data_IF_983512108497
#
_entry.id   IF_983512108497
#
_cell.length_a   1.000
_cell.length_b   1.000
_cell.length_c   1.000
_cell.angle_alpha   90.00
_cell.angle_beta   90.00
_cell.angle_gamma   90.00
#
_symmetry.space_group_name_H-M   'P 1'
#
loop_
_entity.id
_entity.type
_entity.pdbx_description
1 polymer ?
#
# COMPACT_ATOMS: atom_id res chain seq x y z
N UNK A 1 11.79 9.53 20.86
CA UNK A 1 11.69 10.52 20.50
C UNK A 1 11.90 10.66 19.17
N UNK A 2 11.63 10.03 18.03
CA UNK A 2 12.14 10.21 16.72
C UNK A 2 11.57 11.84 16.40
N UNK A 3 12.89 12.21 15.67
CA UNK A 3 13.28 13.63 15.13
C UNK A 3 11.57 13.48 14.37
N UNK A 4 10.65 14.68 14.33
CA UNK A 4 9.59 15.04 13.47
C UNK A 4 9.70 14.96 11.68
N UNK A 5 11.58 15.44 11.61
CA UNK A 5 12.39 15.48 10.30
C UNK A 5 12.69 14.22 9.77
N UNK A 6 12.94 13.18 10.45
CA UNK A 6 13.71 11.98 9.91
C UNK A 6 13.26 11.33 8.77
N UNK A 7 13.89 11.58 7.91
CA UNK A 7 13.13 11.07 6.37
C UNK A 7 14.34 9.97 5.88
N UNK A 8 14.99 9.50 7.10
CA UNK A 8 15.80 8.31 6.41
C UNK A 8 14.91 7.06 6.64
N UNK A 9 15.10 5.86 6.57
CA UNK A 9 14.27 4.52 6.09
C UNK A 9 14.03 4.22 7.82
N UNK A 10 14.71 3.78 8.32
CA UNK A 10 14.89 3.81 10.00
C UNK A 10 13.73 5.10 10.43
N UNK A 11 13.60 5.97 10.43
CA UNK A 11 12.69 7.40 10.37
C UNK A 11 11.40 7.07 9.89
N UNK A 12 11.28 6.94 9.01
CA UNK A 12 10.20 5.95 8.06
C UNK A 12 9.53 5.24 9.12
N UNK A 13 10.11 3.77 8.44
CA UNK A 13 9.65 2.64 9.89
C UNK A 13 9.25 2.75 10.77
N UNK A 14 9.97 3.64 11.67
CA UNK A 14 9.49 4.23 13.37
C UNK A 14 8.48 4.76 13.38
N UNK A 15 8.11 6.05 12.02
CA UNK A 15 7.03 6.61 12.12
C UNK A 15 5.71 6.00 12.11
N UNK A 16 5.76 5.38 11.10
CA UNK A 16 4.65 4.07 10.73
C UNK A 16 4.58 3.32 11.54
N UNK A 17 5.45 2.96 13.05
CA UNK A 17 5.30 1.97 13.53
C UNK A 17 4.33 2.43 14.68
N UNK A 18 4.89 3.75 15.02
CA UNK A 18 4.24 4.34 15.83
C UNK A 18 2.94 5.01 15.34
N UNK A 19 2.88 5.35 14.55
CA UNK A 19 1.05 5.20 13.89
C UNK A 19 0.28 4.49 13.91
N UNK A 20 0.21 2.88 14.22
CA UNK A 20 -0.03 2.08 14.21
C UNK A 20 -1.44 1.77 13.47
N UNK A 21 -2.16 0.63 13.88
CA UNK A 21 -3.30 -0.02 12.99
C UNK A 21 -4.54 1.33 12.80
N UNK A 22 -4.57 1.97 14.58
CA UNK A 22 -5.83 3.00 14.08
C UNK A 22 -5.43 3.89 13.01
N UNK A 23 -4.39 4.45 13.18
CA UNK A 23 -4.03 5.37 11.91
C UNK A 23 -3.94 4.86 10.58
N UNK A 24 -3.38 3.49 10.31
CA UNK A 24 -2.60 3.34 8.92
C UNK A 24 -4.57 3.05 8.75
N UNK A 25 -5.52 2.55 8.68
CA UNK A 25 -6.91 1.84 8.00
C UNK A 25 -8.24 3.16 8.94
N UNK A 26 -8.10 3.82 9.28
CA UNK A 26 -8.79 4.89 9.98
C UNK A 26 -8.30 6.53 8.76
N UNK A 27 -9.14 7.06 8.15
CA UNK A 27 -9.05 8.08 8.10
C UNK A 27 -9.82 9.07 8.69
N UNK A 28 -8.59 9.79 8.99
CA UNK A 28 -7.64 10.81 9.70
C UNK A 28 -7.21 12.00 9.00
N UNK A 29 -8.10 13.14 8.98
CA UNK A 29 -7.07 14.56 8.16
C UNK A 29 -6.49 15.13 8.81
N UNK A 30 -6.16 14.86 10.34
CA UNK A 30 -5.12 15.68 10.56
C UNK A 30 -3.89 14.86 10.51
N UNK A 31 -4.13 13.24 10.51
CA UNK A 31 -3.29 12.41 10.30
C UNK A 31 -2.47 12.55 8.32
N UNK A 32 -3.47 13.02 7.99
CA UNK A 32 -3.26 12.81 6.46
C UNK A 32 -2.52 14.26 6.03
N UNK A 33 -2.78 15.07 6.79
CA UNK A 33 -2.33 16.61 6.65
C UNK A 33 -0.74 16.92 7.40
N UNK A 34 -0.81 15.63 8.74
CA UNK A 34 0.97 15.29 8.91
C UNK A 34 1.43 14.94 8.17
N UNK A 35 1.23 13.33 7.10
CA UNK A 35 1.92 12.87 6.09
C UNK A 35 2.12 13.50 5.14
N UNK A 36 1.32 14.59 4.47
CA UNK A 36 1.41 15.21 3.16
C UNK A 36 2.55 16.00 3.56
N UNK A 37 2.60 17.05 4.67
CA UNK A 37 3.09 18.09 5.05
C UNK A 37 4.80 17.41 5.47
N UNK A 38 5.02 16.18 5.86
CA UNK A 38 6.22 15.70 5.92
C UNK A 38 6.89 15.36 5.10
N UNK A 39 6.00 14.02 4.42
CA UNK A 39 6.25 13.20 3.59
C UNK A 39 6.20 13.36 2.02
N UNK A 40 5.74 14.88 1.44
CA UNK A 40 5.36 15.00 0.13
C UNK A 40 6.49 15.36 -0.86
N UNK A 41 7.60 15.96 -0.55
CA UNK A 41 8.73 15.39 -1.12
C UNK A 41 9.96 14.83 -1.09
N UNK A 42 9.43 13.92 0.16
CA UNK A 42 10.23 12.57 0.22
C UNK A 42 9.27 10.98 -1.04
N UNK A 43 8.27 11.71 -1.27
CA UNK A 43 7.16 10.68 -2.07
C UNK A 43 7.57 11.13 -3.40
N UNK A 44 7.48 12.79 -3.78
CA UNK A 44 8.45 13.29 -4.77
C UNK A 44 10.24 12.68 -5.18
N UNK A 45 10.33 12.51 -4.30
CA UNK A 45 11.89 12.03 -4.75
C UNK A 45 12.11 10.52 -5.37
N UNK A 46 10.91 9.81 -4.33
CA UNK A 46 10.89 8.34 -4.59
C UNK A 46 10.12 8.16 -5.90
N UNK A 47 9.34 8.17 -6.44
CA UNK A 47 8.23 8.22 -7.59
C UNK A 47 9.15 8.72 -8.81
N UNK A 48 10.18 9.52 -8.41
CA UNK A 48 11.05 10.21 -8.99
C UNK A 48 12.49 9.51 -9.40
N UNK A 49 12.20 7.93 -8.60
CA UNK A 49 13.84 6.87 -9.06
C UNK A 49 14.80 7.41 -7.77
N UNK A 50 14.86 8.32 -7.65
CA UNK A 50 16.17 9.05 -6.82
C UNK A 50 16.40 8.98 -5.52
N UNK A 51 15.61 7.51 -4.88
CA UNK A 51 16.05 6.55 -3.75
C UNK A 51 16.11 5.40 -3.83
N UNK A 52 16.63 5.22 -5.46
CA UNK A 52 17.12 3.78 -5.55
C UNK A 52 17.85 2.91 -4.43
N UNK A 53 18.77 3.74 -4.10
CA UNK A 53 19.87 3.12 -3.10
C UNK A 53 19.41 2.80 -1.93
N UNK A 54 17.99 2.70 -1.34
CA UNK A 54 17.44 2.34 -0.68
C UNK A 54 17.11 1.12 -0.59
N UNK A 55 16.96 0.54 -1.99
CA UNK A 55 16.71 -1.45 -2.15
C UNK A 55 17.80 -1.71 -1.71
N UNK A 56 19.24 -1.17 -1.49
CA UNK A 56 20.59 -2.23 -1.09
C UNK A 56 19.96 -2.98 0.10
N UNK A 57 18.98 -2.33 1.09
CA UNK A 57 18.68 -2.93 2.13
C UNK A 57 17.08 -3.45 2.21
N UNK A 58 17.26 -4.63 3.00
CA UNK A 58 15.21 -5.34 3.41
C UNK A 58 14.66 -4.03 3.89
N UNK A 59 14.87 -3.23 5.26
CA UNK A 59 14.28 -1.88 5.59
C UNK A 59 14.14 -1.04 4.78
N UNK A 60 15.16 -0.71 4.09
CA UNK A 60 15.24 0.39 2.88
C UNK A 60 14.28 0.20 2.21
N UNK A 61 14.08 -0.87 1.44
CA UNK A 61 12.84 -1.14 0.20
C UNK A 61 11.69 -1.35 1.20
N UNK A 62 11.39 -1.83 2.23
CA UNK A 62 10.42 -1.74 3.06
C UNK A 62 9.53 -0.01 3.33
N UNK A 63 10.50 0.92 3.89
CA UNK A 63 10.59 1.91 3.88
C UNK A 63 9.96 2.82 2.33
N UNK A 64 10.50 2.46 1.24
CA UNK A 64 10.59 2.66 0.33
C UNK A 64 8.73 2.60 -0.60
N UNK A 65 8.41 0.84 0.04
CA UNK A 65 6.95 0.31 -0.18
C UNK A 65 5.97 1.70 0.16
N UNK A 66 6.23 2.13 1.95
CA UNK A 66 5.40 2.45 2.72
C UNK A 66 5.14 3.96 1.97
N UNK A 67 6.31 4.46 1.19
CA UNK A 67 6.49 5.53 1.19
C UNK A 67 5.71 5.49 0.06
N UNK A 68 5.70 4.95 -1.26
CA UNK A 68 5.37 4.37 -2.94
C UNK A 68 3.64 4.17 -2.29
N UNK A 69 3.12 3.18 -1.76
CA UNK A 69 2.12 2.52 -1.76
C UNK A 69 1.14 3.34 -0.18
N UNK A 70 0.96 3.39 0.88
CA UNK A 70 0.71 3.58 2.22
C UNK A 70 0.40 5.50 1.65
N UNK A 71 1.71 5.84 1.29
CA UNK A 71 1.99 7.60 2.01
C UNK A 71 0.92 8.27 0.89
N UNK A 72 0.69 7.78 -0.27
CA UNK A 72 -0.28 8.19 -1.18
C UNK A 72 -1.95 8.28 -0.89
N UNK A 73 -2.26 7.19 -0.50
CA UNK A 73 -3.75 6.79 0.29
C UNK A 73 -4.13 8.08 1.20
N UNK A 74 -3.27 8.21 1.86
CA UNK A 74 -3.17 9.63 2.58
C UNK A 74 -3.19 11.01 2.17
N UNK A 75 -1.96 11.45 1.83
CA UNK A 75 -1.62 12.19 0.87
C UNK A 75 -2.59 12.90 0.09
N UNK A 76 -3.59 12.04 -1.03
CA UNK A 76 -3.82 12.21 -2.18
C UNK A 76 -6.02 11.90 -2.12
N UNK A 77 -6.02 11.67 -1.14
CA UNK A 77 -7.57 10.74 -1.01
C UNK A 77 -8.53 11.36 -2.22
N UNK A 78 -9.41 10.30 -2.14
CA UNK A 78 -10.21 10.40 -3.80
C UNK A 78 -9.59 11.58 -4.57
N UNK A 79 -8.51 11.05 -4.83
CA UNK A 79 -7.55 11.60 -6.43
C UNK A 79 -6.92 10.58 -7.02
N UNK A 80 -6.58 10.48 -8.91
CA UNK A 80 -5.90 9.28 -9.24
C UNK A 80 -4.40 9.53 -8.59
N UNK A 81 -3.56 10.82 -7.71
CA UNK A 81 -2.76 10.58 -7.56
C UNK A 81 -2.72 9.35 -6.03
N UNK A 82 -3.17 8.89 -5.68
CA UNK A 82 -3.35 8.09 -4.64
C UNK A 82 -3.19 7.01 -4.94
N UNK A 83 -3.07 6.36 -6.58
CA UNK A 83 -2.79 5.01 -7.08
C UNK A 83 -1.81 5.13 -7.87
N UNK A 84 -0.67 6.41 -8.15
CA UNK A 84 -0.28 6.69 -8.94
C UNK A 84 1.25 5.90 -8.74
N UNK A 85 1.46 6.00 -7.45
CA UNK A 85 3.19 5.19 -7.83
C UNK A 85 3.24 4.03 -7.67
N UNK A 86 1.64 2.93 -7.28
CA UNK A 86 1.15 1.85 -6.72
C UNK A 86 2.42 0.99 -7.65
N UNK A 87 2.49 1.41 -9.17
CA UNK A 87 2.97 0.26 -10.00
C UNK A 87 4.92 -0.24 -9.37
N UNK A 88 5.11 0.86 -8.82
CA UNK A 88 6.80 1.46 -8.43
C UNK A 88 6.65 0.70 -7.12
N UNK A 89 5.67 0.73 -6.28
CA UNK A 89 5.91 0.25 -5.03
C UNK A 89 5.77 -1.64 -5.22
N UNK A 90 5.06 -1.93 -6.10
CA UNK A 90 4.69 -3.41 -6.37
C UNK A 90 5.92 -3.98 -7.12
N UNK A 91 6.53 -3.21 -8.13
CA UNK A 91 7.91 -3.65 -8.83
C UNK A 91 8.73 -3.48 -7.41
N UNK A 92 8.88 -2.63 -6.24
CA UNK A 92 10.04 -2.75 -5.07
C UNK A 92 9.70 -4.07 -4.50
N UNK A 93 8.32 -4.02 -4.08
CA UNK A 93 8.16 -5.72 -3.07
C UNK A 93 8.25 -6.56 -4.10
N UNK A 94 8.19 -6.77 -4.72
CA UNK A 94 8.44 -8.04 -5.79
C UNK A 94 9.95 -8.83 -5.61
N UNK A 95 10.79 -7.84 -5.71
CA UNK A 95 12.44 -7.69 -5.67
C UNK A 95 12.62 -7.92 -4.36
N UNK A 96 11.76 -7.50 -3.73
CA UNK A 96 12.29 -7.36 -2.17
C UNK A 96 11.52 -8.71 -1.18
N UNK A 97 10.86 -9.44 -1.79
CA UNK A 97 9.92 -10.76 -1.79
C UNK A 97 10.71 -11.65 -1.78
N UNK A 98 11.23 -11.64 -3.39
CA UNK A 98 11.90 -12.28 -3.89
C UNK A 98 13.28 -13.09 -3.29
N UNK A 99 14.01 -11.92 -2.91
CA UNK A 99 15.35 -12.29 -1.89
C UNK A 99 15.23 -12.74 -0.36
N UNK A 100 13.72 -12.73 -0.29
CA UNK A 100 13.35 -13.87 0.80
C UNK A 100 13.12 -12.48 2.06
N UNK A 101 13.25 -11.26 1.97
CA UNK A 101 13.33 -10.16 2.73
C UNK A 101 11.84 -10.62 3.90
N UNK A 102 11.13 -10.93 3.54
CA UNK A 102 9.79 -11.68 4.69
C UNK A 102 9.90 -11.86 5.95
N UNK A 103 11.38 -12.85 6.13
CA UNK A 103 11.50 -13.43 7.35
C UNK A 103 12.47 -12.17 7.87
N UNK A 104 12.73 -11.26 7.76
CA UNK A 104 14.26 -10.01 7.98
C UNK A 104 13.30 -8.69 8.31
N UNK A 105 12.44 -8.58 7.74
CA UNK A 105 12.12 -7.04 8.06
C UNK A 105 11.33 -7.37 9.35
N UNK A 106 11.08 -6.58 9.87
CA UNK A 106 9.96 -6.19 10.93
C UNK A 106 8.31 -7.35 11.09
N UNK A 107 8.39 -7.96 11.76
CA UNK A 107 6.60 -8.46 11.81
C UNK A 107 5.95 -7.58 11.71
N UNK A 108 5.73 -6.69 12.55
CA UNK A 108 4.62 -5.58 12.63
C UNK A 108 4.59 -4.51 11.88
N UNK A 109 5.44 -4.92 10.70
CA UNK A 109 5.19 -3.84 9.33
C UNK A 109 5.36 -4.35 8.16
N UNK A 110 5.54 -6.01 8.02
CA UNK A 110 5.34 -7.21 7.04
C UNK A 110 4.38 -6.85 6.13
N UNK A 111 3.43 -6.55 6.52
CA UNK A 111 1.80 -6.57 5.82
C UNK A 111 2.15 -5.67 4.72
N UNK A 112 3.03 -4.50 5.15
CA UNK A 112 3.20 -3.79 4.16
C UNK A 112 4.21 -3.82 3.01
N UNK A 113 4.66 -4.61 3.08
CA UNK A 113 6.05 -5.39 2.00
C UNK A 113 4.72 -6.02 1.17
N UNK A 114 3.50 -6.65 1.71
CA UNK A 114 2.46 -7.97 0.69
C UNK A 114 1.71 -6.65 0.25
N UNK A 115 1.35 -5.53 0.69
CA UNK A 115 0.03 -4.63 0.53
C UNK A 115 -0.04 -4.23 -1.15
N UNK A 116 1.13 -4.01 -1.71
CA UNK A 116 0.93 -3.25 -3.28
C UNK A 116 0.72 -4.74 -3.92
N UNK A 117 1.23 -5.82 -3.72
CA UNK A 117 0.34 -7.05 -4.52
C UNK A 117 -1.25 -6.93 -4.35
N UNK A 118 -1.92 -6.76 -2.94
CA UNK A 118 -3.61 -6.61 -2.39
C UNK A 118 -3.57 -5.80 -3.55
N UNK A 119 -2.76 -4.12 -3.64
CA UNK A 119 -3.78 -3.10 -4.05
C UNK A 119 -3.67 -3.58 -5.84
N UNK A 120 -2.62 -4.61 -6.59
CA UNK A 120 -2.68 -4.66 -7.99
C UNK A 120 -3.76 -5.37 -8.86
N UNK A 121 -4.00 -4.87 -9.71
CA UNK A 121 -5.22 -4.95 -10.60
C UNK A 121 -5.14 -6.35 -11.51
N UNK A 122 -4.19 -7.28 -10.75
CA UNK A 122 -3.61 -8.57 -11.48
C UNK A 122 -3.56 -9.53 -10.99
N UNK A 123 -4.41 -10.33 -11.63
CA UNK A 123 -5.16 -11.68 -10.70
C UNK A 123 -3.72 -13.31 -9.68
N UNK A 124 -2.58 -12.88 -10.47
CA UNK A 124 -1.59 -13.66 -10.21
C UNK A 124 -0.61 -12.59 -9.04
N UNK A 125 -1.13 -11.34 -8.72
CA UNK A 125 -0.66 -10.71 -7.46
C UNK A 125 -1.45 -10.93 -6.43
N UNK A 126 -3.00 -10.73 -6.38
CA UNK A 126 -3.95 -11.40 -5.78
C UNK A 126 -3.62 -12.86 -4.89
N UNK A 127 -3.16 -13.93 -6.10
CA UNK A 127 -2.90 -15.17 -5.42
C UNK A 127 -1.76 -15.17 -4.40
N UNK A 128 -0.49 -14.57 -4.90
CA UNK A 128 0.60 -14.23 -4.14
C UNK A 128 0.19 -13.48 -2.82
N UNK A 129 -0.42 -12.72 -3.20
CA UNK A 129 -0.84 -11.97 -1.58
C UNK A 129 -1.43 -12.81 -0.90
N UNK A 130 -2.48 -13.59 -1.29
CA UNK A 130 -2.94 -14.52 -0.32
C UNK A 130 -2.24 -15.75 -0.06
N UNK A 131 -1.06 -16.40 -0.77
CA UNK A 131 0.04 -17.12 -0.24
C UNK A 131 0.76 -16.71 0.68
N UNK A 132 1.09 -15.21 0.50
CA UNK A 132 2.10 -14.98 1.21
C UNK A 132 1.50 -14.54 3.15
N UNK A 133 0.22 -13.71 2.74
CA UNK A 133 -0.48 -13.70 4.51
C UNK A 133 -1.21 -15.06 4.89
N UNK A 134 -1.38 -16.08 4.11
CA UNK A 134 -1.92 -17.40 4.58
C UNK A 134 -0.52 -17.76 5.47
N UNK A 135 0.80 -17.30 5.84
CA UNK A 135 2.08 -18.35 6.32
C UNK A 135 2.00 -17.23 7.86
N UNK A 136 1.15 -16.05 7.79
CA UNK A 136 1.32 -14.60 9.61
C UNK A 136 -0.11 -15.34 10.23
N UNK A 137 0.27 -14.76 11.21
CA UNK A 137 -0.74 -14.76 12.51
C UNK A 137 -1.90 -13.87 12.15
N UNK A 138 -1.87 -13.16 10.75
CA UNK A 138 -2.63 -11.67 10.95
C UNK A 138 -3.67 -12.06 9.84
N UNK A 139 -4.88 -12.72 10.74
CA UNK A 139 -5.88 -12.92 10.21
C UNK A 139 -6.72 -11.82 9.83
N UNK A 140 -6.70 -10.71 9.90
CA UNK A 140 -7.23 -9.36 9.18
C UNK A 140 -7.05 -9.21 7.72
N UNK A 141 -5.90 -9.36 7.67
CA UNK A 141 -5.03 -8.49 6.43
C UNK A 141 -5.40 -10.02 5.88
N UNK A 142 -4.96 -11.66 6.25
CA UNK A 142 -5.41 -12.66 5.25
C UNK A 142 -7.43 -12.40 4.69
N UNK A 143 -8.31 -12.07 5.53
CA UNK A 143 -9.45 -12.01 4.82
C UNK A 143 -9.49 -10.89 4.30
N UNK A 144 -8.76 -9.82 4.49
CA UNK A 144 -8.99 -8.51 3.33
C UNK A 144 -8.08 -8.85 1.90
N UNK A 145 -6.86 -9.93 2.15
CA UNK A 145 -6.07 -10.47 0.93
C UNK A 145 -7.40 -11.59 0.00
N UNK A 146 -8.16 -12.13 0.67
CA UNK A 146 -9.28 -12.91 -0.09
C UNK A 146 -10.49 -11.93 -0.74
N UNK A 147 -10.78 -11.19 0.06
CA UNK A 147 -11.64 -10.01 -0.69
C UNK A 147 -11.06 -9.02 -1.59
N UNK A 148 -9.86 -8.95 -1.80
CA UNK A 148 -10.01 -8.04 -3.16
C UNK A 148 -9.30 -9.30 -4.00
N UNK A 149 -9.09 -10.18 -3.83
CA UNK A 149 -8.87 -11.50 -4.79
C UNK A 149 -9.99 -11.45 -5.35
N UNK A 150 -11.36 -11.86 -4.39
CA UNK A 150 -12.31 -11.89 -5.28
C UNK A 150 -13.26 -10.78 -6.09
N UNK A 151 -12.58 -9.69 -5.55
CA UNK A 151 -12.61 -7.96 -6.51
C UNK A 151 -12.41 -8.69 -7.68
N UNK A 152 -10.66 -8.85 -7.63
CA UNK A 152 -10.43 -9.15 -8.89
C UNK A 152 -10.58 -10.03 -9.34
N UNK A 153 -11.00 -11.54 -9.59
CA UNK A 153 -11.49 -12.28 -9.83
C UNK A 153 -12.58 -11.95 -10.63
N UNK A 154 -13.80 -11.44 -10.31
CA UNK A 154 -14.88 -11.18 -10.79
C UNK A 154 -14.77 -10.00 -11.79
N UNK A 155 -13.92 -8.95 -11.76
CA UNK A 155 -13.95 -7.64 -12.43
C UNK A 155 -12.60 -7.53 -13.28
N UNK A 156 -11.98 -7.94 -12.40
CA UNK A 156 -10.18 -8.01 -13.34
C UNK A 156 -9.71 -6.61 -12.73
N UNK A 157 -10.36 -5.63 -12.04
CA UNK A 157 -10.26 -4.39 -11.55
C UNK A 157 -10.66 -4.01 -10.78
N UNK A 158 -10.84 -2.90 -9.31
CA UNK A 158 -10.84 -2.51 -8.59
C UNK A 158 -12.21 -1.30 -8.89
N UNK A 159 -13.74 -2.17 -8.92
CA UNK A 159 -14.54 -0.85 -9.62
C UNK A 159 -14.85 0.34 -8.30
N UNK A 160 -14.30 0.79 -6.83
CA UNK A 160 -14.46 1.90 -6.42
C UNK A 160 -13.34 2.67 -7.19
N UNK A 161 -12.56 2.65 -7.70
CA UNK A 161 -11.04 3.29 -8.02
C UNK A 161 -11.57 3.92 -9.89
N UNK A 162 -12.95 3.35 -10.27
CA UNK A 162 -13.66 3.82 -11.61
C UNK A 162 -13.77 5.80 -11.80
N UNK A 163 -14.61 5.71 -10.66
CA UNK A 163 -14.75 7.40 -11.10
C UNK A 163 -12.98 8.21 -11.02
N UNK A 164 -12.73 7.79 -9.73
CA UNK A 164 -11.29 8.50 -9.78
C UNK A 164 -10.31 8.65 -10.66
N UNK A 165 -10.67 7.21 -11.34
CA UNK A 165 -9.49 6.94 -12.53
C UNK A 165 -10.02 7.16 -13.80
N UNK A 166 -11.08 7.82 -13.99
CA UNK A 166 -12.08 7.85 -15.04
C UNK A 166 -12.35 6.82 -16.27
N UNK A 167 -12.49 6.06 -15.61
CA UNK A 167 -13.00 4.44 -16.00
C UNK A 167 -14.49 4.77 -15.99
N UNK A 168 -15.54 4.02 -16.83
CA UNK A 168 -16.99 3.86 -17.06
C UNK A 168 -16.55 2.47 -16.45
N UNK A 169 -18.06 2.57 -15.27
CA UNK A 169 -18.41 1.58 -14.47
C UNK A 169 -19.47 0.63 -15.13
N UNK A 170 -19.48 -0.57 -15.59
CA UNK A 170 -20.27 -1.48 -16.18
C UNK A 170 -21.69 -1.55 -15.21
N UNK A 171 -22.55 -2.25 -15.55
CA UNK A 171 -23.84 -2.61 -14.54
C UNK A 171 -24.13 -2.96 -13.45
N UNK A 172 -23.27 -4.17 -13.65
CA UNK A 172 -22.43 -5.25 -13.02
C UNK A 172 -21.61 -4.86 -11.46
N UNK A 173 -20.77 -3.99 -12.11
CA UNK A 173 -19.33 -3.15 -10.94
C UNK A 173 -20.32 -2.17 -10.00
N UNK A 174 -21.91 -1.36 -10.99
CA UNK A 174 -22.26 -0.20 -10.16
C UNK A 174 -23.48 -1.52 -9.41
N UNK A 175 -23.96 -2.41 -9.47
CA UNK A 175 -24.55 -3.11 -8.86
C UNK A 175 -23.84 -3.59 -7.52
N UNK A 176 -22.82 -4.18 -7.73
CA UNK A 176 -21.40 -4.40 -6.47
C UNK A 176 -21.51 -2.96 -5.44
N UNK A 177 -21.20 -1.88 -5.96
CA UNK A 177 -20.86 -0.40 -5.77
C UNK A 177 -22.13 0.32 -4.56
N UNK A 178 -23.17 0.00 -5.38
CA UNK A 178 -24.81 -0.23 -4.45
C UNK A 178 -25.15 -0.81 -3.40
N UNK A 179 -24.92 -2.38 -3.38
CA UNK A 179 -24.64 -3.18 -2.49
C UNK A 179 -23.35 -3.28 -0.80
N UNK A 180 -23.29 -1.78 -1.03
CA UNK A 180 -21.89 -1.60 -0.05
C UNK A 180 -20.91 -1.80 -0.54
N UNK A 181 -21.16 -2.65 -1.57
CA UNK A 181 -19.02 -2.27 -2.41
C UNK A 181 -17.69 -3.02 -1.47
N UNK A 182 -16.68 -2.08 -1.96
CA UNK A 182 -15.53 -2.08 -0.85
C UNK A 182 -14.76 -1.00 -1.35
N UNK A 183 -14.84 -0.64 -0.01
CA UNK A 183 -14.31 0.57 0.59
C UNK A 183 -12.75 0.19 1.20
N UNK A 184 -11.82 0.28 -0.32
CA UNK A 184 -9.90 -0.11 0.03
C UNK A 184 -9.62 1.31 0.52
#
# INVERSE_FOLDING_TARGET
MTDVRDITPSGILAFWREAGRERWYKRNDAFDAEIRRRYLSLWEQAAAGRLASWEVSDDGALALVIVLDQFPRNMFRGTPQAFSSDALALDIARRTIDRGAGDRVDPALLEFLYMPLMHSEHLPDQEHCIALFRDTDNTDAQESAAEHAEIIRRFGRFPHRNNVLGRETTADEQAFLDGGGFSG
#
